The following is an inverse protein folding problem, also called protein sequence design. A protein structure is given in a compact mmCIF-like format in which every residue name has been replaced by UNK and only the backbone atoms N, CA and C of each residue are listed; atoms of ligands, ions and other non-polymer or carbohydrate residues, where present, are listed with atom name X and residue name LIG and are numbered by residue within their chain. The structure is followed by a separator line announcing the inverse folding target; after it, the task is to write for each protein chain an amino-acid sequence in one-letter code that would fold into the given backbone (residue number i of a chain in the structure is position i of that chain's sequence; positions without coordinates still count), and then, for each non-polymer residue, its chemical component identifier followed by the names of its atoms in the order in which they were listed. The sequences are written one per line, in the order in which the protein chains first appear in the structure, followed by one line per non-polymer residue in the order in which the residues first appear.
data_IF_689418654031
#
_entry.id   IF_689418654031
#
_cell.length_a   1.000
_cell.length_b   1.000
_cell.length_c   1.000
_cell.angle_alpha   90.00
_cell.angle_beta   90.00
_cell.angle_gamma   90.00
#
_symmetry.space_group_name_H-M   'P 1'
#
loop_
_entity.id
_entity.type
_entity.pdbx_description
1 polymer ?
#
# COMPACT_ATOMS: atom_id res chain seq x y z
N UNK A 1 -0.18 -21.24 7.97
CA UNK A 1 -1.06 -20.62 6.69
C UNK A 1 -0.56 -19.17 6.04
N UNK A 2 -0.37 -19.34 4.63
CA UNK A 2 0.10 -18.73 4.08
C UNK A 2 -0.80 -17.97 3.23
N UNK A 3 -0.66 -16.55 3.08
CA UNK A 3 -2.29 -15.76 2.16
C UNK A 3 -1.46 -15.65 1.06
N UNK A 4 -2.13 -15.70 -0.51
CA UNK A 4 -2.03 -15.19 -1.33
C UNK A 4 -2.46 -13.25 -1.48
N UNK A 5 -1.04 -12.73 -1.86
CA UNK A 5 -0.71 -11.52 -1.89
C UNK A 5 -0.95 -11.44 -3.59
N UNK A 6 -1.72 -9.91 -3.85
CA UNK A 6 -2.03 -9.60 -4.92
C UNK A 6 -1.65 -8.19 -4.93
N UNK A 7 -1.40 -7.51 -5.86
CA UNK A 7 -1.26 -6.08 -6.13
C UNK A 7 -1.80 -5.45 -7.25
N UNK A 8 -3.01 -4.72 -6.91
CA UNK A 8 -4.08 -3.84 -7.83
C UNK A 8 -3.01 -3.26 -8.84
N UNK A 9 -3.73 -2.70 -9.92
CA UNK A 9 -3.11 -1.83 -10.66
C UNK A 9 -2.83 -0.28 -10.07
N UNK A 10 -3.90 -0.02 -9.26
CA UNK A 10 -3.50 1.46 -8.75
C UNK A 10 -2.53 1.54 -7.79
N UNK A 11 -2.23 0.13 -7.06
CA UNK A 11 -0.91 -0.14 -6.44
C UNK A 11 0.17 -0.13 -7.32
N UNK A 12 0.77 -0.88 -8.27
CA UNK A 12 1.56 -0.77 -8.76
C UNK A 12 1.66 0.94 -9.27
N UNK A 13 0.65 1.60 -9.81
CA UNK A 13 0.65 2.65 -10.79
C UNK A 13 1.36 3.92 -9.28
N UNK A 14 0.74 3.74 -8.24
CA UNK A 14 1.83 4.27 -6.90
C UNK A 14 2.65 4.10 -6.96
N UNK A 15 3.51 3.22 -6.97
CA UNK A 15 4.60 2.57 -6.85
C UNK A 15 5.87 3.39 -7.74
N UNK A 16 5.19 2.82 -8.77
CA UNK A 16 5.91 3.86 -10.15
C UNK A 16 5.82 5.46 -9.86
N UNK A 17 4.66 5.97 -9.87
CA UNK A 17 4.72 7.49 -9.32
C UNK A 17 6.06 7.74 -7.98
N UNK A 18 5.96 6.93 -7.54
CA UNK A 18 6.77 7.36 -6.27
C UNK A 18 8.35 6.66 -6.37
N UNK A 19 8.09 5.99 -7.22
CA UNK A 19 9.70 5.50 -8.05
C UNK A 19 10.27 6.92 -8.99
N UNK A 20 9.36 7.48 -9.84
CA UNK A 20 9.88 8.58 -10.67
C UNK A 20 10.13 9.65 -9.71
N UNK A 21 9.39 10.30 -8.73
CA UNK A 21 9.25 11.37 -8.29
C UNK A 21 10.59 11.45 -7.33
N UNK A 22 11.27 10.02 -6.86
CA UNK A 22 12.73 10.33 -6.32
C UNK A 22 13.38 10.32 -6.90
N UNK A 23 13.31 9.25 -7.93
CA UNK A 23 14.69 9.58 -9.11
C UNK A 23 14.81 10.64 -9.81
N UNK A 24 13.64 11.23 -10.45
CA UNK A 24 13.82 12.66 -11.00
C UNK A 24 13.47 13.72 -10.27
N UNK A 25 12.61 13.60 -9.70
CA UNK A 25 12.44 14.88 -8.82
C UNK A 25 13.69 15.56 -7.88
N UNK A 26 14.12 14.68 -7.15
CA UNK A 26 14.67 14.71 -5.92
C UNK A 26 16.18 13.84 -6.35
N UNK A 27 16.18 13.53 -7.66
CA UNK A 27 17.94 13.34 -8.86
C UNK A 27 18.17 12.07 -7.73
N UNK A 28 17.87 11.37 -6.83
CA UNK A 28 18.36 9.88 -6.54
C UNK A 28 17.66 8.43 -6.66
N UNK A 29 17.86 8.43 -8.23
CA UNK A 29 17.56 7.12 -8.54
C UNK A 29 17.82 5.71 -7.82
N UNK A 30 19.23 5.89 -6.95
CA UNK A 30 19.15 4.91 -6.20
C UNK A 30 18.38 4.51 -4.67
N UNK A 31 17.99 6.13 -4.15
CA UNK A 31 16.93 5.85 -3.02
C UNK A 31 15.41 5.41 -3.47
N UNK A 32 15.57 5.93 -5.07
CA UNK A 32 14.09 4.80 -5.41
C UNK A 32 13.75 3.96 -5.56
N UNK A 33 15.31 3.07 -5.77
CA UNK A 33 15.07 1.57 -6.00
C UNK A 33 14.94 1.26 -4.36
N UNK A 34 15.84 1.64 -3.96
CA UNK A 34 15.75 1.09 -2.24
C UNK A 34 14.52 1.53 -1.33
N UNK A 35 13.78 2.52 -1.63
CA UNK A 35 11.98 2.52 -1.62
C UNK A 35 11.47 2.18 -1.82
N UNK A 36 11.04 1.42 -3.27
CA UNK A 36 10.64 0.42 -3.87
C UNK A 36 10.51 -1.19 -3.17
N UNK A 37 12.00 -1.10 -3.43
CA UNK A 37 12.26 -2.43 -2.94
C UNK A 37 11.85 -3.10 -1.53
N UNK A 38 12.04 -2.05 -0.35
CA UNK A 38 11.33 -2.13 0.44
C UNK A 38 10.07 -2.15 1.09
N UNK A 39 9.38 -1.15 -0.28
CA UNK A 39 7.57 -1.20 0.28
C UNK A 39 7.42 -3.27 -0.48
N UNK A 40 8.03 -3.36 -1.54
CA UNK A 40 7.69 -4.38 -1.85
C UNK A 40 7.94 -5.83 -0.99
N UNK A 41 9.20 -5.43 -0.28
CA UNK A 41 9.48 -6.94 0.55
C UNK A 41 8.64 -6.36 1.92
N UNK A 42 7.74 -5.71 2.49
CA UNK A 42 7.32 -5.77 3.44
C UNK A 42 5.76 -6.03 3.00
N UNK A 43 5.32 -5.85 1.79
CA UNK A 43 3.97 -6.54 0.97
C UNK A 43 4.32 -7.90 1.33
N UNK A 44 5.21 -7.89 1.02
CA UNK A 44 5.32 -10.02 0.87
C UNK A 44 5.01 -10.05 2.39
N UNK A 45 5.69 -9.63 3.37
CA UNK A 45 5.44 -10.16 4.43
C UNK A 45 3.85 -10.06 4.53
N UNK A 46 2.97 -9.72 4.22
CA UNK A 46 1.52 -10.04 4.35
C UNK A 46 1.41 -11.41 4.18
N UNK A 47 1.71 -12.13 3.26
CA UNK A 47 1.65 -13.82 3.12
C UNK A 47 1.17 -14.81 4.38
N UNK A 48 1.88 -13.60 5.64
CA UNK A 48 1.63 -14.36 7.08
C UNK A 48 1.03 -13.10 7.50
N UNK A 49 -0.05 -13.20 8.76
CA UNK A 49 -0.50 -12.73 9.52
C UNK A 49 -1.09 -11.23 9.61
N UNK A 50 -2.10 -11.13 7.86
CA UNK A 50 -2.30 -10.08 7.90
C UNK A 50 -2.54 -9.20 8.34
N UNK A 51 -3.69 -9.78 9.22
CA UNK A 51 -4.32 -9.32 9.85
C UNK A 51 -4.18 -8.20 11.62
N UNK A 52 -2.05 -8.55 11.37
CA UNK A 52 -1.81 -7.69 12.57
C UNK A 52 -1.39 -6.50 12.56
N UNK A 53 -1.72 -5.63 11.01
CA UNK A 53 -1.97 -4.27 11.26
C UNK A 53 -3.22 -3.87 11.50
N UNK A 54 -3.18 -2.54 11.91
CA UNK A 54 -4.17 -1.81 12.43
C UNK A 54 -5.22 -1.49 10.92
N UNK A 55 -6.81 -1.44 11.67
CA UNK A 55 -7.90 -0.95 10.48
C UNK A 55 -7.72 -0.01 9.96
N UNK A 56 -8.04 0.33 8.88
CA UNK A 56 -8.26 2.26 8.49
C UNK A 56 -9.83 2.71 9.51
N UNK A 57 -9.67 3.87 9.94
CA UNK A 57 -10.25 4.29 11.25
C UNK A 57 -12.17 4.59 10.57
N UNK A 58 -12.04 5.12 9.13
CA UNK A 58 -12.96 6.17 8.58
C UNK A 58 -13.79 4.99 7.64
N UNK A 59 -15.16 5.09 7.94
CA UNK A 59 -15.69 5.09 6.79
C UNK A 59 -16.07 5.55 5.31
N UNK A 60 -16.19 4.86 4.15
CA UNK A 60 -16.60 3.39 4.68
C UNK A 60 -15.41 2.19 4.07
N UNK A 61 -14.56 2.96 4.49
CA UNK A 61 -13.14 1.93 3.89
C UNK A 61 -12.79 1.26 5.34
N UNK A 62 -13.41 1.63 6.30
CA UNK A 62 -13.36 0.71 7.56
C UNK A 62 -14.47 -0.40 7.70
N UNK A 63 -15.41 -0.36 7.34
CA UNK A 63 -16.34 -1.30 7.04
C UNK A 63 -15.92 -2.40 5.57
N UNK A 64 -15.40 -1.57 4.91
CA UNK A 64 -14.84 -2.80 4.33
C UNK A 64 -13.87 -3.75 4.08
N UNK A 65 -13.20 -3.25 5.39
CA UNK A 65 -11.92 -4.11 6.29
C UNK A 65 -10.88 -3.72 5.90
N UNK A 66 -10.14 -2.39 5.26
CA UNK A 66 -8.97 -1.92 4.92
C UNK A 66 -8.07 -1.67 6.41
N UNK A 67 -7.20 -2.22 6.10
CA UNK A 67 -5.96 -2.26 6.85
C UNK A 67 -5.06 -1.26 5.96
N UNK A 68 -3.60 -0.91 7.18
CA UNK A 68 -3.00 0.29 7.24
C UNK A 68 -1.79 -0.76 7.79
N UNK A 69 -0.82 -0.43 6.79
CA UNK A 69 0.50 -0.93 6.87
C UNK A 69 1.71 0.03 6.95
N UNK A 70 2.05 0.47 7.77
CA UNK A 70 3.50 1.80 7.43
C UNK A 70 5.09 0.77 7.13
N UNK A 71 4.68 2.23 6.09
CA UNK A 71 6.59 1.79 5.45
C UNK A 71 7.26 2.65 5.49
N UNK A 72 8.36 2.97 6.07
CA UNK A 72 8.95 3.92 6.07
C UNK A 72 8.09 5.25 5.61
N UNK A 73 8.29 6.43 5.02
CA UNK A 73 7.34 7.46 4.93
C UNK A 73 5.96 7.17 4.19
N UNK A 74 5.83 5.68 3.89
CA UNK A 74 4.50 5.17 2.90
C UNK A 74 3.53 4.32 3.79
N UNK A 75 2.47 4.51 3.01
CA UNK A 75 1.50 3.41 4.14
C UNK A 75 0.72 2.92 2.78
N UNK A 76 0.17 1.71 2.86
CA UNK A 76 0.09 0.71 2.27
C UNK A 76 -1.07 0.14 2.69
N UNK A 77 -2.33 -0.15 2.07
CA UNK A 77 -3.94 0.55 2.52
C UNK A 77 -4.37 -0.98 1.47
N UNK A 78 -4.60 -2.37 2.20
CA UNK A 78 -4.90 -3.43 1.86
C UNK A 78 -5.93 -4.05 2.15
N UNK A 79 -6.91 -4.97 2.08
CA UNK A 79 -7.63 -5.79 2.51
C UNK A 79 -7.57 -7.31 2.41
N UNK A 80 -7.61 -8.33 3.61
CA UNK A 80 -7.08 -9.36 3.75
C UNK A 80 -8.58 -10.34 3.81
N UNK A 81 -8.76 -10.99 2.39
CA UNK A 81 -10.43 -11.52 2.97
C UNK A 81 -9.85 -13.13 2.08
N UNK A 82 -10.73 -14.11 2.31
CA UNK A 82 -10.90 -15.10 2.12
C UNK A 82 -9.38 -16.07 0.94
N UNK A 83 -8.63 -15.67 2.50
CA UNK A 83 -7.03 -16.10 1.87
C UNK A 83 -6.39 -14.80 1.15
N UNK A 84 -7.19 -14.35 0.39
CA UNK A 84 -6.54 -13.26 -0.20
C UNK A 84 -5.96 -11.89 0.41
N UNK A 85 -4.90 -11.19 -0.05
CA UNK A 85 -4.48 -10.09 0.09
C UNK A 85 -4.56 -9.08 -0.80
N UNK A 86 -5.18 -8.58 -0.91
CA UNK A 86 -5.82 -7.12 -2.10
C UNK A 86 -5.06 -6.03 -1.96
N UNK A 87 -3.99 -5.60 -2.19
CA UNK A 87 -3.02 -4.34 -1.75
C UNK A 87 -3.93 -3.46 -2.55
N UNK A 88 -4.21 -2.33 -2.06
CA UNK A 88 -5.36 -1.59 -3.24
C UNK A 88 -4.43 -0.20 -3.35
N UNK A 89 -3.60 0.45 -2.95
CA UNK A 89 -3.47 1.67 -2.86
C UNK A 89 -1.77 1.96 -2.10
N UNK A 90 -0.68 2.38 -2.31
CA UNK A 90 0.49 2.65 -1.58
C UNK A 90 0.75 3.87 -1.67
N UNK A 91 0.61 5.14 -0.70
CA UNK A 91 0.62 6.37 -0.73
C UNK A 91 1.17 7.40 0.13
N UNK A 92 2.28 7.94 0.25
CA UNK A 92 2.84 8.83 0.79
C UNK A 92 2.05 9.69 2.21
N UNK A 93 2.41 9.02 3.51
CA UNK A 93 1.91 8.77 4.78
C UNK A 93 1.30 10.62 5.05
N UNK A 94 1.68 12.03 4.21
CA UNK A 94 0.97 12.82 4.31
C UNK A 94 -0.08 13.23 3.54
N UNK A 95 -0.10 12.32 2.42
CA UNK A 95 -1.55 12.50 1.76
C UNK A 95 -2.68 12.36 2.03
N UNK A 96 -3.80 13.34 1.48
CA UNK A 96 -4.72 12.90 2.36
C UNK A 96 -5.50 11.81 1.40
N UNK A 97 -5.00 10.87 2.17
CA UNK A 97 -6.03 9.42 2.43
C UNK A 97 -6.96 9.34 2.13
N UNK A 98 -8.10 9.81 2.51
CA UNK A 98 -9.91 10.06 2.61
C UNK A 98 -9.91 10.26 1.25
N UNK A 99 -9.33 11.37 0.73
CA UNK A 99 -10.28 11.69 -0.72
C UNK A 99 -9.22 10.80 -1.74
N UNK A 100 -8.92 10.70 -1.55
CA UNK A 100 -7.57 9.42 -2.90
C UNK A 100 -8.18 8.23 -2.72
N UNK A 101 -8.84 7.40 -1.08
CA UNK A 101 -8.90 6.36 -1.48
C UNK A 101 -10.72 5.97 -1.82
N UNK A 102 -11.16 7.34 -1.49
CA UNK A 102 -12.78 7.18 -1.46
C UNK A 102 -13.33 6.96 -2.80
N UNK A 103 -11.81 7.61 -3.76
CA UNK A 103 -12.45 7.59 -5.47
C UNK A 103 -11.64 6.50 -6.26
N UNK A 104 -10.73 6.23 -5.73
CA UNK A 104 -9.68 5.06 -6.26
C UNK A 104 -9.83 3.51 -5.80
N UNK A 105 -10.75 3.09 -4.97
CA UNK A 105 -10.61 2.20 -4.34
C UNK A 105 -11.66 1.10 -5.41
N UNK A 106 -11.37 0.20 -5.56
CA UNK A 106 -12.38 -1.02 -6.02
C UNK A 106 -12.16 -2.08 -5.15
N UNK A 107 -13.20 -1.85 -4.25
CA UNK A 107 -13.04 -3.48 -3.66
C UNK A 107 -13.99 -4.80 -4.21
#
# INVERSE_FOLDING_TARGET
MNWDVEIGDAAYEDMRNIFFYIANELQSPDDARNVIRRILAEIATLSEMPNRFRPYPREPLSSKGVRVMDVGNYCVYYIAKDGIVSVGRVLYFRRDSDSVLSTGWDS
#
